data_IF_161958857742
#
_entry.id   IF_161958857742
#
_cell.length_a   1.000
_cell.length_b   1.000
_cell.length_c   1.000
_cell.angle_alpha   90.00
_cell.angle_beta   90.00
_cell.angle_gamma   90.00
#
_symmetry.space_group_name_H-M   'P 1'
#
loop_
_entity.id
_entity.type
_entity.pdbx_description
1 polymer ?
#
# COMPACT_ATOMS: atom_id res chain seq x y z
N UNK A 1 -29.82 6.91 -9.04
CA UNK A 1 -28.36 7.33 -10.20
C UNK A 1 -27.49 6.30 -10.00
N UNK A 2 -26.98 5.33 -10.57
CA UNK A 2 -25.70 4.55 -10.58
C UNK A 2 -24.63 5.73 -10.34
N UNK A 3 -23.64 4.63 -9.70
CA UNK A 3 -22.08 5.11 -9.76
C UNK A 3 -21.34 5.98 -10.70
N UNK A 4 -22.02 5.32 -11.76
CA UNK A 4 -21.44 5.92 -13.20
C UNK A 4 -21.95 7.22 -13.75
N UNK A 5 -23.24 7.34 -13.77
CA UNK A 5 -23.80 8.61 -13.28
C UNK A 5 -24.18 9.35 -12.72
N UNK A 6 -23.58 9.09 -11.66
CA UNK A 6 -23.21 9.97 -10.42
C UNK A 6 -21.82 11.01 -10.75
N UNK A 7 -21.09 9.88 -11.34
CA UNK A 7 -19.53 10.52 -11.24
C UNK A 7 -19.96 11.21 -12.68
N UNK A 8 -20.62 11.19 -13.81
CA UNK A 8 -21.22 12.13 -15.19
C UNK A 8 -21.76 13.26 -14.41
N UNK A 9 -22.82 13.33 -14.03
CA UNK A 9 -23.54 14.32 -13.32
C UNK A 9 -22.70 15.21 -12.78
N UNK A 10 -21.60 15.02 -11.84
CA UNK A 10 -20.89 15.80 -11.05
C UNK A 10 -19.92 16.23 -12.23
N UNK A 11 -19.40 15.89 -13.23
CA UNK A 11 -18.64 16.99 -14.11
C UNK A 11 -19.12 17.55 -15.10
N UNK A 12 -20.83 17.14 -15.51
CA UNK A 12 -21.33 17.92 -16.14
C UNK A 12 -22.07 19.02 -15.21
N UNK A 13 -21.46 19.56 -13.40
CA UNK A 13 -21.88 20.73 -12.93
C UNK A 13 -23.62 20.28 -12.21
N UNK A 14 -24.02 19.19 -12.41
CA UNK A 14 -25.44 18.65 -11.55
C UNK A 14 -25.24 18.38 -10.34
N UNK A 15 -26.65 19.16 -9.39
CA UNK A 15 -26.88 18.41 -8.37
C UNK A 15 -27.26 16.93 -8.46
N UNK A 16 -25.81 16.63 -7.39
CA UNK A 16 -26.00 15.19 -7.02
C UNK A 16 -26.35 14.71 -5.74
N UNK A 17 -26.70 13.64 -5.49
CA UNK A 17 -27.79 13.26 -4.42
C UNK A 17 -26.96 12.92 -2.72
N UNK A 18 -25.24 12.80 -3.51
CA UNK A 18 -24.29 12.47 -2.73
C UNK A 18 -23.25 13.14 -3.36
N UNK A 19 -21.99 13.68 -2.79
CA UNK A 19 -20.09 13.46 -3.24
C UNK A 19 -20.12 11.79 -4.20
N UNK A 20 -19.68 12.15 -5.64
CA UNK A 20 -19.50 11.22 -6.31
C UNK A 20 -18.00 10.81 -5.51
N UNK A 21 -17.13 9.64 -5.56
CA UNK A 21 -16.14 9.07 -5.16
C UNK A 21 -15.69 8.26 -6.22
N UNK A 22 -14.12 8.21 -6.67
CA UNK A 22 -13.59 8.03 -7.37
C UNK A 22 -12.48 7.55 -7.44
N UNK A 23 -11.66 6.51 -7.20
CA UNK A 23 -10.25 5.98 -6.79
C UNK A 23 -9.43 6.73 -7.87
N UNK A 24 -8.70 7.58 -7.69
CA UNK A 24 -7.53 8.74 -9.03
C UNK A 24 -5.99 7.76 -9.09
N UNK A 25 -6.00 6.35 -8.18
CA UNK A 25 -4.63 5.72 -8.54
C UNK A 25 -5.24 4.28 -9.38
N UNK A 26 -4.29 4.12 -10.01
CA UNK A 26 -3.93 2.88 -10.83
C UNK A 26 -3.78 3.08 -11.80
N UNK A 27 -4.46 2.67 -13.28
CA UNK A 27 -4.78 3.21 -15.04
C UNK A 27 -4.96 4.44 -14.72
N UNK A 28 -5.23 5.15 -14.14
CA UNK A 28 -6.26 6.63 -14.09
C UNK A 28 -4.59 7.52 -13.84
N UNK A 29 -4.11 7.11 -13.01
CA UNK A 29 -3.14 8.15 -12.40
C UNK A 29 -1.98 8.20 -13.95
N UNK A 30 -1.55 7.52 -14.89
CA UNK A 30 -1.39 7.74 -15.98
C UNK A 30 -1.37 8.99 -16.69
N UNK A 31 -2.62 10.07 -16.37
CA UNK A 31 -2.83 10.97 -16.82
C UNK A 31 -1.77 12.30 -16.61
N UNK A 32 -1.11 11.54 -14.90
CA UNK A 32 -0.61 12.98 -14.29
C UNK A 32 1.34 12.83 -15.04
N UNK A 33 0.94 11.61 -15.70
CA UNK A 33 2.82 11.05 -16.47
C UNK A 33 2.56 11.03 -17.84
N UNK A 34 1.19 11.46 -18.24
CA UNK A 34 1.61 11.30 -20.33
C UNK A 34 1.43 10.20 -20.83
N UNK A 35 1.48 9.29 -19.18
CA UNK A 35 1.66 7.58 -19.71
C UNK A 35 -0.32 6.94 -19.64
N UNK A 36 -0.16 6.37 -20.99
CA UNK A 36 -1.45 5.37 -21.52
C UNK A 36 -1.52 4.57 -21.00
N UNK A 37 -3.14 3.87 -20.49
CA UNK A 37 -3.12 2.58 -19.89
C UNK A 37 -2.47 0.98 -19.83
N UNK A 38 -2.01 0.96 -21.49
CA UNK A 38 -0.94 0.28 -21.76
C UNK A 38 0.57 0.15 -20.88
N UNK A 39 0.99 1.65 -20.95
CA UNK A 39 2.22 1.58 -20.45
C UNK A 39 2.14 1.92 -18.87
N UNK A 40 1.13 2.19 -18.22
CA UNK A 40 0.91 1.97 -16.74
C UNK A 40 0.79 0.41 -16.38
N UNK A 41 0.15 -0.37 -17.24
CA UNK A 41 0.11 -1.87 -17.23
C UNK A 41 0.92 -2.41 -17.38
N UNK A 42 1.68 -2.06 -18.14
CA UNK A 42 3.26 -2.81 -18.63
C UNK A 42 4.61 -2.44 -18.41
N UNK A 43 4.62 -1.62 -17.68
CA UNK A 43 5.64 -0.77 -17.61
C UNK A 43 5.91 -0.30 -15.80
N UNK A 44 6.62 -1.34 -15.36
CA UNK A 44 6.57 -0.92 -13.31
C UNK A 44 7.35 0.48 -13.08
N UNK A 45 8.47 0.68 -14.23
CA UNK A 45 8.70 2.61 -13.73
C UNK A 45 7.54 3.46 -13.85
N UNK A 46 6.97 3.52 -14.88
CA UNK A 46 5.81 4.34 -15.65
C UNK A 46 4.66 4.05 -14.23
N UNK A 47 4.58 2.96 -13.92
CA UNK A 47 3.10 2.50 -13.04
C UNK A 47 3.55 3.54 -11.25
N UNK A 48 5.08 3.16 -11.13
CA UNK A 48 5.67 3.95 -9.71
C UNK A 48 5.38 5.56 -10.09
N UNK A 49 6.43 6.11 -11.13
CA UNK A 49 6.05 7.34 -11.43
C UNK A 49 4.92 8.20 -11.48
N UNK A 50 4.13 7.34 -11.95
CA UNK A 50 2.73 7.64 -11.91
C UNK A 50 1.88 8.15 -10.80
N UNK A 51 2.03 6.89 -9.63
CA UNK A 51 1.77 6.43 -8.41
C UNK A 51 2.51 7.22 -7.18
N UNK A 52 3.78 8.37 -7.89
CA UNK A 52 4.31 9.10 -7.01
C UNK A 52 4.13 10.22 -7.03
N UNK A 53 3.46 10.28 -8.45
CA UNK A 53 2.79 11.95 -9.00
C UNK A 53 1.17 11.67 -8.51
N UNK A 54 0.76 10.81 -8.08
CA UNK A 54 -0.44 10.90 -7.17
C UNK A 54 -0.23 11.42 -6.05
N UNK A 55 1.26 11.04 -5.28
CA UNK A 55 1.40 11.15 -3.84
C UNK A 55 2.20 12.73 -3.75
N UNK A 56 2.77 13.07 -4.76
CA UNK A 56 3.54 14.45 -4.39
C UNK A 56 2.56 15.50 -4.33
N UNK A 57 1.16 15.34 -4.39
CA UNK A 57 0.22 16.51 -4.21
C UNK A 57 -0.39 17.16 -5.42
N UNK A 58 0.37 16.74 -6.39
CA UNK A 58 0.17 17.31 -7.71
C UNK A 58 -1.01 16.82 -7.65
N UNK A 59 -1.92 15.40 -7.51
CA UNK A 59 -3.15 15.35 -7.55
C UNK A 59 -4.08 16.56 -7.21
N UNK A 60 -3.61 17.22 -5.99
CA UNK A 60 -4.32 18.40 -5.15
C UNK A 60 -4.04 19.48 -6.27
N UNK A 61 -3.69 20.11 -6.70
CA UNK A 61 -3.33 21.04 -7.63
C UNK A 61 -3.97 20.97 -8.81
N UNK A 62 -4.09 19.64 -9.51
CA UNK A 62 -4.86 19.20 -10.32
C UNK A 62 -5.70 19.60 -10.09
N UNK A 63 -6.79 18.42 -8.96
CA UNK A 63 -8.25 18.81 -8.58
C UNK A 63 -8.84 20.06 -8.28
N UNK A 64 -8.12 21.32 -7.35
CA UNK A 64 -8.37 22.51 -7.26
C UNK A 64 -9.06 23.23 -8.55
N UNK A 65 -7.94 22.98 -9.36
CA UNK A 65 -8.17 23.62 -10.80
C UNK A 65 -9.31 23.22 -11.56
N UNK A 66 -10.30 22.44 -10.92
CA UNK A 66 -11.00 22.22 -11.36
C UNK A 66 -12.66 21.66 -10.66
N UNK A 67 -12.05 22.12 -9.11
CA UNK A 67 -13.12 22.50 -8.14
C UNK A 67 -13.22 20.80 -7.93
N UNK A 68 -12.39 19.96 -7.47
CA UNK A 68 -12.71 18.09 -7.03
C UNK A 68 -12.38 18.17 -6.11
N UNK A 69 -13.23 17.53 -5.09
CA UNK A 69 -12.92 17.00 -3.70
C UNK A 69 -11.71 15.54 -3.86
N UNK A 70 -10.75 15.96 -3.23
CA UNK A 70 -10.22 14.88 -3.11
C UNK A 70 -9.57 14.38 -1.20
N UNK A 71 -9.72 13.13 -1.10
CA UNK A 71 -9.22 13.02 0.14
C UNK A 71 -8.07 11.47 -0.23
N UNK A 72 -7.37 11.64 1.40
CA UNK A 72 -6.14 10.94 0.91
C UNK A 72 -5.13 11.54 1.97
N UNK A 73 -4.31 10.57 2.15
CA UNK A 73 -3.80 9.44 2.25
C UNK A 73 -2.72 8.86 3.42
N UNK A 74 -3.83 8.58 4.60
CA UNK A 74 -2.98 8.33 5.84
C UNK A 74 -2.71 6.87 5.76
N UNK A 75 -1.20 6.32 5.71
CA UNK A 75 -0.49 4.67 5.96
C UNK A 75 -1.58 4.03 6.53
N UNK A 76 -2.19 3.12 5.84
CA UNK A 76 -3.00 1.87 6.72
C UNK A 76 -2.27 1.01 8.05
N UNK A 77 -1.61 0.68 7.15
CA UNK A 77 -0.12 -0.41 8.08
C UNK A 77 0.07 0.02 8.96
N UNK A 78 1.41 1.21 8.52
CA UNK A 78 2.67 1.71 9.14
C UNK A 78 2.31 2.75 10.28
N UNK A 79 1.42 3.03 10.26
CA UNK A 79 0.53 4.81 10.85
C UNK A 79 -0.41 4.02 11.23
N UNK A 80 -1.58 3.96 10.81
CA UNK A 80 -2.98 3.34 11.64
C UNK A 80 -2.90 2.06 12.61
N UNK A 81 -2.49 1.33 12.25
CA UNK A 81 -2.14 -0.33 12.48
C UNK A 81 -0.96 -0.46 13.43
N UNK A 82 0.00 -0.14 13.07
CA UNK A 82 1.33 -0.71 14.00
C UNK A 82 1.87 1.06 15.01
N UNK A 83 1.56 1.95 13.93
CA UNK A 83 1.93 3.48 14.85
C UNK A 83 1.29 3.69 16.31
N UNK A 84 1.34 4.56 17.08
CA UNK A 84 0.71 5.08 18.10
C UNK A 84 0.06 6.34 17.67
N UNK A 85 -0.52 6.88 18.60
CA UNK A 85 -1.47 8.02 18.28
C UNK A 85 -0.81 9.34 18.08
N UNK A 86 0.05 9.20 18.57
CA UNK A 86 1.03 10.30 18.74
C UNK A 86 1.53 10.09 16.90
N UNK A 87 1.95 9.60 16.45
CA UNK A 87 2.70 8.71 14.82
C UNK A 87 1.36 9.53 14.50
N UNK A 88 0.20 8.73 14.45
CA UNK A 88 -1.10 9.53 13.47
C UNK A 88 -1.63 11.00 13.75
N UNK A 89 -1.36 11.58 14.81
CA UNK A 89 -1.58 12.89 15.11
C UNK A 89 -0.32 13.34 13.91
N UNK A 90 0.83 13.64 14.05
CA UNK A 90 2.05 13.83 13.17
C UNK A 90 1.97 13.67 12.17
N UNK A 91 1.87 12.36 11.72
CA UNK A 91 1.52 12.30 9.78
C UNK A 91 0.49 12.92 9.66
N UNK A 92 -0.67 13.67 10.05
CA UNK A 92 -1.88 14.25 9.40
C UNK A 92 -1.39 15.46 9.41
N UNK A 93 -0.55 16.31 11.00
CA UNK A 93 -0.06 17.53 10.75
C UNK A 93 0.67 17.58 9.84
N UNK A 94 1.99 16.76 9.21
CA UNK A 94 3.04 16.65 8.37
C UNK A 94 2.42 16.62 7.21
N UNK A 95 1.00 16.21 6.73
CA UNK A 95 0.13 16.10 5.67
C UNK A 95 -0.09 17.14 5.25
N UNK A 96 -0.84 18.18 6.15
CA UNK A 96 -1.41 18.90 6.27
C UNK A 96 -0.44 20.08 5.78
N UNK A 97 0.50 20.57 6.46
CA UNK A 97 2.11 21.49 6.24
C UNK A 97 2.44 21.33 4.92
N UNK A 98 2.34 20.23 4.16
CA UNK A 98 2.36 20.31 2.56
C UNK A 98 0.94 20.83 1.76
N UNK A 99 0.40 21.19 2.18
CA UNK A 99 -0.37 21.82 1.73
C UNK A 99 -0.93 23.53 1.34
N UNK A 100 -1.05 24.26 0.66
CA UNK A 100 -1.42 25.84 0.57
C UNK A 100 -2.34 25.78 0.96
N UNK A 101 -3.49 25.12 0.97
CA UNK A 101 -4.68 25.29 1.49
C UNK A 101 -5.40 24.10 1.69
N UNK A 102 -6.33 24.23 2.56
CA UNK A 102 -7.27 22.85 2.72
C UNK A 102 -8.45 23.18 2.00
N UNK A 103 -8.98 23.51 1.14
CA UNK A 103 -10.03 23.76 0.25
C UNK A 103 -10.07 22.25 -0.39
N UNK A 104 -11.20 21.70 -0.55
CA UNK A 104 -11.56 20.94 -1.24
C UNK A 104 -11.03 19.23 -0.74
N UNK A 105 -9.72 19.18 0.14
CA UNK A 105 -8.96 18.42 0.81
C UNK A 105 -9.95 17.82 1.87
N UNK A 106 -9.80 16.06 2.09
CA UNK A 106 -10.62 15.54 3.30
C UNK A 106 -9.11 14.66 3.69
N UNK A 107 -9.05 14.63 4.87
CA UNK A 107 -8.04 13.84 5.18
C UNK A 107 -8.69 12.24 5.45
N UNK A 108 -7.36 11.30 4.98
CA UNK A 108 -8.43 10.22 5.48
C UNK A 108 -7.76 9.12 4.56
N UNK A 109 -7.78 7.62 5.07
CA UNK A 109 -6.87 6.70 4.91
C UNK A 109 -6.79 6.27 4.07
N UNK A 110 -5.73 6.04 3.45
CA UNK A 110 -5.58 5.35 1.47
C UNK A 110 -6.68 4.16 1.55
N UNK A 111 -7.09 3.76 1.97
CA UNK A 111 -8.30 2.53 1.65
C UNK A 111 -9.01 2.39 3.24
N UNK A 112 -9.87 1.29 3.10
CA UNK A 112 -10.48 0.55 3.81
C UNK A 112 -9.47 0.20 5.57
N UNK A 113 -10.07 0.60 6.51
CA UNK A 113 -9.05 0.55 7.55
C UNK A 113 -9.10 -0.69 7.98
N UNK A 114 -8.04 -1.34 8.70
CA UNK A 114 -8.52 -2.76 9.36
C UNK A 114 -8.64 -3.41 10.58
N UNK A 115 -9.57 -3.69 10.81
CA UNK A 115 -10.31 -4.04 12.06
C UNK A 115 -9.87 -4.12 13.33
N UNK A 116 -8.23 -4.11 13.34
CA UNK A 116 -7.38 -4.07 14.63
C UNK A 116 -6.85 -2.56 14.39
N UNK A 117 -7.12 -1.58 13.76
CA UNK A 117 -6.84 -0.16 14.17
C UNK A 117 -7.11 0.12 15.50
N UNK A 118 -6.19 0.54 15.99
CA UNK A 118 -6.40 0.74 17.58
C UNK A 118 -7.07 2.37 17.44
N UNK A 119 -8.20 2.62 18.34
CA UNK A 119 -9.30 3.60 18.54
C UNK A 119 -8.77 4.50 18.70
N UNK A 120 -7.64 5.07 19.83
CA UNK A 120 -6.95 6.04 19.73
C UNK A 120 -5.89 6.36 18.46
N UNK A 121 -5.60 5.36 17.82
CA UNK A 121 -4.84 6.44 16.51
C UNK A 121 -6.36 6.89 15.60
N UNK A 122 -7.42 6.41 15.53
CA UNK A 122 -8.22 7.07 14.28
C UNK A 122 -8.73 8.37 15.44
N UNK A 123 -8.86 8.37 16.60
CA UNK A 123 -9.19 9.45 17.25
C UNK A 123 -7.72 10.61 17.76
N UNK A 124 -6.39 10.32 17.31
CA UNK A 124 -5.86 11.02 17.25
C UNK A 124 -5.30 12.15 15.54
N UNK A 125 -5.31 10.80 14.60
CA UNK A 125 -5.91 11.39 12.99
C UNK A 125 -6.81 12.80 13.40
N UNK A 126 -8.25 12.32 13.73
CA UNK A 126 -8.88 13.39 13.37
C UNK A 126 -9.22 14.81 14.53
N UNK A 127 -8.20 14.18 15.52
CA UNK A 127 -7.71 15.58 16.43
C UNK A 127 -6.76 16.28 15.72
N UNK A 128 -6.21 15.90 15.25
CA UNK A 128 -4.86 16.51 14.39
C UNK A 128 -5.84 17.44 12.96
N UNK A 129 -6.27 16.85 12.55
CA UNK A 129 -7.54 17.10 11.76
C UNK A 129 -8.32 18.20 11.61
N UNK A 130 -8.81 18.73 13.12
CA UNK A 130 -9.69 19.06 13.74
C UNK A 130 -9.13 20.34 14.22
N UNK A 131 -7.94 20.17 14.89
CA UNK A 131 -7.37 21.00 15.67
C UNK A 131 -5.37 21.53 15.52
N UNK A 132 -5.47 21.34 14.19
CA UNK A 132 -3.77 20.81 13.75
C UNK A 132 -2.79 22.24 14.34
N UNK A 133 -2.98 22.86 14.60
CA UNK A 133 -2.21 24.20 15.55
C UNK A 133 -1.84 23.34 16.95
N UNK A 134 -3.08 23.23 17.75
CA UNK A 134 -2.69 22.71 18.90
C UNK A 134 -2.23 21.20 18.89
N UNK A 135 -2.36 20.60 18.05
CA UNK A 135 -1.33 19.05 18.07
C UNK A 135 -0.12 19.65 17.53
N UNK A 136 0.39 20.59 16.36
CA UNK A 136 1.42 20.83 16.04
C UNK A 136 2.27 20.93 17.20
N UNK A 137 1.66 22.34 18.60
CA UNK A 137 2.17 22.32 19.24
C UNK A 137 2.70 21.46 20.74
N UNK A 138 1.33 20.48 20.47
CA UNK A 138 1.76 19.11 21.28
C UNK A 138 2.87 17.87 21.37
N UNK A 139 3.02 18.03 19.41
CA UNK A 139 4.41 17.12 19.03
C UNK A 139 5.91 18.19 18.81
N UNK A 140 5.62 19.09 19.35
CA UNK A 140 6.94 19.66 18.65
C UNK A 140 8.04 18.92 19.45
N UNK A 141 8.45 18.48 20.70
CA UNK A 141 9.42 17.39 20.74
C UNK A 141 9.14 15.63 20.42
N UNK A 142 8.24 15.35 19.79
CA UNK A 142 7.92 13.99 19.52
C UNK A 142 8.45 13.85 18.79
N UNK A 143 9.34 12.81 18.33
CA UNK A 143 10.32 11.73 17.25
C UNK A 143 9.50 10.62 17.70
N UNK A 144 9.00 9.76 16.46
CA UNK A 144 8.84 8.22 16.33
C UNK A 144 9.74 7.39 16.37
N UNK A 145 9.50 6.93 17.26
CA UNK A 145 10.10 5.58 17.60
C UNK A 145 10.33 4.37 16.40
N UNK A 146 11.73 4.35 16.08
CA UNK A 146 12.17 3.47 14.96
C UNK A 146 11.57 1.98 15.43
N UNK A 147 11.03 1.73 14.72
CA UNK A 147 10.44 -0.16 14.88
C UNK A 147 12.10 -0.76 14.52
N UNK A 148 12.33 -1.23 16.11
CA UNK A 148 13.47 -1.95 16.40
C UNK A 148 13.23 -3.63 16.86
N UNK A 149 12.76 -4.10 15.64
CA UNK A 149 12.51 -5.94 16.03
C UNK A 149 13.94 -6.50 15.27
N UNK A 150 14.37 -7.23 16.06
CA UNK A 150 15.72 -7.88 15.64
C UNK A 150 14.79 -9.19 14.56
N UNK A 151 14.93 -9.33 13.72
CA UNK A 151 14.82 -10.74 13.02
C UNK A 151 15.34 -11.46 12.53
N UNK A 152 15.96 -12.48 12.81
CA UNK A 152 16.42 -13.24 12.34
C UNK A 152 16.34 -14.20 10.57
N UNK A 153 17.28 -14.20 9.99
CA UNK A 153 16.70 -14.65 8.49
C UNK A 153 17.16 -16.29 8.06
N UNK A 154 16.79 -17.12 7.52
CA UNK A 154 17.02 -18.37 7.25
C UNK A 154 18.60 -18.14 6.56
N UNK A 155 19.99 -18.90 7.02
CA UNK A 155 20.21 -19.00 6.35
C UNK A 155 20.25 -20.11 4.89
N UNK A 156 19.99 -18.70 4.08
CA UNK A 156 19.67 -19.29 2.41
C UNK A 156 20.27 -19.77 1.98
N UNK A 157 21.90 -19.86 2.08
CA UNK A 157 22.90 -21.14 1.53
C UNK A 157 22.98 -22.07 1.57
N UNK A 158 22.48 -22.93 2.85
CA UNK A 158 22.41 -23.91 3.62
C UNK A 158 21.29 -24.65 3.93
N UNK A 159 20.17 -23.99 3.20
CA UNK A 159 18.82 -24.83 3.62
C UNK A 159 19.10 -26.34 3.04
N UNK A 160 17.98 -27.28 3.44
CA UNK A 160 17.43 -28.49 3.27
C UNK A 160 16.68 -28.61 2.04
N UNK A 161 16.15 -27.56 1.84
CA UNK A 161 15.32 -27.98 0.65
C UNK A 161 15.03 -26.14 0.12
N UNK A 162 14.23 -26.50 -1.30
CA UNK A 162 14.20 -24.67 -1.67
C UNK A 162 13.43 -24.26 -0.60
N UNK A 163 13.21 -22.54 -0.49
CA UNK A 163 12.13 -22.19 0.47
C UNK A 163 11.90 -20.75 -0.15
N UNK A 164 10.26 -21.14 -0.67
CA UNK A 164 9.74 -20.20 -1.50
C UNK A 164 8.71 -19.11 -0.26
N UNK A 165 9.06 -18.18 -0.37
CA UNK A 165 8.56 -17.04 0.71
C UNK A 165 7.77 -16.44 -0.13
N UNK A 166 6.93 -16.06 0.13
CA UNK A 166 5.17 -15.29 -0.39
C UNK A 166 5.10 -13.96 0.85
N UNK A 167 5.35 -12.68 0.22
CA UNK A 167 5.42 -11.41 1.14
C UNK A 167 3.89 -10.86 0.03
N UNK A 168 2.97 -10.50 1.53
CA UNK A 168 2.09 -10.06 1.32
C UNK A 168 2.02 -9.01 1.77
N UNK A 169 0.72 -7.86 1.52
CA UNK A 169 -0.18 -7.07 2.61
C UNK A 169 -0.65 -8.05 4.02
N UNK A 170 -1.33 -8.78 3.10
CA UNK A 170 -2.46 -9.56 3.76
C UNK A 170 -3.38 -10.59 2.91
N UNK A 171 -2.85 -12.28 2.44
CA UNK A 171 -3.55 -12.84 1.44
C UNK A 171 -5.48 -13.34 1.73
N UNK A 172 -5.84 -12.77 2.75
CA UNK A 172 -7.18 -13.07 3.60
C UNK A 172 -7.70 -11.95 3.01
N UNK A 173 -7.36 -10.89 2.85
CA UNK A 173 -8.19 -9.31 2.39
C UNK A 173 -7.70 -8.78 1.78
N UNK A 174 -6.43 -9.05 0.94
CA UNK A 174 -5.61 -7.95 -0.38
C UNK A 174 -6.27 -9.27 -1.67
N UNK A 175 -6.97 -8.76 -2.69
CA UNK A 175 -7.36 -9.42 -4.00
C UNK A 175 -6.01 -9.42 -4.43
N UNK A 176 -5.13 -9.02 -4.41
CA UNK A 176 -3.56 -9.18 -5.08
C UNK A 176 -2.90 -10.43 -4.83
N UNK A 177 -2.89 -10.30 -3.10
CA UNK A 177 -2.28 -11.64 -2.14
C UNK A 177 -2.75 -12.64 -2.03
N UNK A 178 -4.59 -12.47 -2.04
CA UNK A 178 -4.94 -13.36 -2.56
C UNK A 178 -4.71 -14.63 -3.39
N UNK A 179 -4.14 -13.82 -4.63
CA UNK A 179 -3.57 -14.58 -6.10
C UNK A 179 -2.72 -14.99 -5.65
N UNK A 180 -1.16 -14.33 -5.48
CA UNK A 180 -0.21 -14.44 -5.59
C UNK A 180 0.14 -15.62 -4.63
N UNK A 181 -0.96 -15.70 -3.92
CA UNK A 181 -0.71 -17.00 -2.20
C UNK A 181 -1.19 -18.51 -2.96
N UNK A 182 -2.36 -18.25 -4.06
CA UNK A 182 -2.93 -19.05 -4.71
C UNK A 182 -1.76 -19.70 -5.65
N UNK A 183 -0.67 -19.07 -6.66
CA UNK A 183 0.27 -19.18 -7.24
C UNK A 183 1.10 -20.04 -6.64
N UNK A 184 1.58 -19.96 -5.26
CA UNK A 184 2.26 -20.53 -4.77
C UNK A 184 1.70 -21.55 -4.17
N UNK A 185 0.54 -21.48 -3.18
CA UNK A 185 0.35 -22.37 -2.88
C UNK A 185 -0.19 -24.02 -3.86
N UNK A 186 -0.62 -23.26 -5.05
CA UNK A 186 -0.41 -24.83 -6.40
C UNK A 186 0.64 -25.27 -6.79
N UNK A 187 1.79 -25.06 -6.56
CA UNK A 187 3.32 -25.00 -6.89
C UNK A 187 3.70 -25.90 -5.82
N UNK A 188 3.48 -25.37 -4.12
CA UNK A 188 3.39 -26.36 -2.90
C UNK A 188 2.86 -27.71 -3.03
N UNK A 189 1.49 -27.50 -4.06
CA UNK A 189 1.01 -29.08 -3.77
C UNK A 189 1.38 -30.00 -4.73
N UNK A 190 2.45 -28.95 -5.79
CA UNK A 190 2.75 -29.83 -7.38
C UNK A 190 4.06 -30.13 -6.87
N UNK A 191 5.40 -29.91 -5.80
CA UNK A 191 6.10 -30.79 -5.57
C UNK A 191 6.21 -31.08 -4.20
N UNK A 192 4.81 -30.99 -3.53
CA UNK A 192 4.62 -31.59 -1.78
C UNK A 192 6.24 -31.25 -1.10
N UNK A 193 6.76 -32.06 -0.31
CA UNK A 193 8.14 -31.68 0.29
C UNK A 193 9.57 -31.64 -0.19
N UNK A 194 9.42 -31.57 -1.07
CA UNK A 194 10.79 -30.73 -2.23
C UNK A 194 11.17 -29.12 -2.02
N UNK A 195 9.63 -28.76 -1.57
CA UNK A 195 10.18 -27.39 -1.33
C UNK A 195 9.48 -26.89 -0.18
N UNK A 196 9.63 -26.15 0.49
CA UNK A 196 9.04 -25.39 2.20
C UNK A 196 8.50 -24.37 1.28
N UNK A 197 7.08 -23.49 1.97
CA UNK A 197 6.30 -22.26 0.99
C UNK A 197 5.58 -21.74 2.88
N UNK A 198 5.94 -20.26 2.26
CA UNK A 198 5.37 -19.46 3.72
C UNK A 198 5.25 -18.53 3.47
N UNK A 199 4.17 -18.07 4.15
CA UNK A 199 3.44 -16.46 3.77
C UNK A 199 4.44 -15.53 4.99
N UNK A 200 4.65 -14.66 4.60
CA UNK A 200 5.20 -13.11 5.41
C UNK A 200 4.01 -12.32 5.09
N UNK A 201 2.95 -11.61 5.98
CA UNK A 201 2.48 -10.75 5.60
C UNK A 201 2.64 -9.19 6.61
N UNK A 202 2.69 -8.51 5.73
CA UNK A 202 3.25 -7.32 6.27
C UNK A 202 2.37 -6.34 7.26
N UNK A 203 0.95 -7.06 7.63
CA UNK A 203 0.07 -6.14 8.82
C UNK A 203 0.83 -7.29 10.42
N UNK A 204 2.37 -8.43 10.08
CA UNK A 204 2.21 -8.57 11.19
C UNK A 204 3.70 -7.95 11.80
N UNK A 205 4.02 -7.37 12.66
CA UNK A 205 5.01 -6.21 13.49
C UNK A 205 6.49 -6.94 12.81
N UNK A 206 6.86 -8.04 13.24
CA UNK A 206 8.11 -9.16 13.15
C UNK A 206 8.27 -9.20 11.61
N UNK A 207 7.47 -9.49 10.63
CA UNK A 207 7.23 -9.06 8.98
C UNK A 207 7.76 -8.12 8.75
N UNK A 208 7.12 -6.52 8.89
CA UNK A 208 7.55 -5.50 8.66
C UNK A 208 9.38 -5.02 9.11
N UNK A 209 9.79 -5.65 10.30
CA UNK A 209 11.27 -5.60 9.88
C UNK A 209 11.97 -6.62 9.43
N UNK A 210 11.19 -7.96 8.91
CA UNK A 210 11.70 -9.14 8.09
C UNK A 210 11.72 -8.24 6.55
N UNK A 211 10.57 -7.84 6.24
CA UNK A 211 10.41 -6.99 5.16
C UNK A 211 11.65 -6.11 4.50
N UNK A 212 11.81 -4.88 5.81
CA UNK A 212 13.29 -4.35 5.66
C UNK A 212 14.50 -4.77 5.23
N UNK A 213 14.86 -6.00 5.88
CA UNK A 213 15.91 -6.81 6.21
C UNK A 213 16.09 -7.40 4.83
N UNK A 214 14.77 -8.02 4.27
CA UNK A 214 14.97 -9.21 3.11
C UNK A 214 14.96 -7.72 1.95
N UNK A 215 15.03 -6.15 1.96
CA UNK A 215 14.79 -5.48 0.91
C UNK A 215 13.75 -5.33 -0.15
N UNK A 216 12.43 -5.65 0.51
CA UNK A 216 11.18 -6.53 -0.32
C UNK A 216 10.27 -4.75 -0.75
N UNK A 217 10.06 -4.42 -2.00
CA UNK A 217 10.09 -2.81 -2.60
C UNK A 217 8.26 -3.26 -2.57
N UNK A 218 8.12 -4.65 -3.19
CA UNK A 218 6.65 -4.29 -3.51
C UNK A 218 5.79 -5.79 -3.20
N UNK A 219 4.52 -5.22 -3.67
CA UNK A 219 3.69 -6.58 -2.68
C UNK A 219 2.76 -6.70 -3.90
N UNK A 220 2.16 -7.91 -3.88
CA UNK A 220 2.62 -9.12 -3.12
C UNK A 220 4.21 -9.78 -4.24
N UNK A 221 5.40 -10.02 -3.86
CA UNK A 221 6.15 -10.84 -4.07
C UNK A 221 6.61 -11.77 -3.50
N UNK A 222 7.27 -12.92 -4.57
CA UNK A 222 7.49 -14.22 -4.30
C UNK A 222 9.22 -14.28 -4.26
N UNK A 223 9.70 -14.84 -2.99
CA UNK A 223 11.19 -14.98 -2.97
C UNK A 223 11.74 -16.24 -2.86
N UNK A 224 12.65 -16.95 -3.86
CA UNK A 224 12.70 -18.36 -3.29
C UNK A 224 14.59 -17.90 -2.86
N UNK A 225 14.79 -19.38 -1.87
CA UNK A 225 16.12 -18.68 -1.38
C UNK A 225 16.42 -17.66 -0.80
N UNK A 226 15.69 -16.49 -0.64
CA UNK A 226 15.99 -15.13 0.01
C UNK A 226 16.05 -14.30 -1.43
N UNK A 227 15.82 -14.47 -2.89
CA UNK A 227 15.97 -13.91 -3.82
C UNK A 227 15.06 -13.71 -4.40
N UNK A 228 14.54 -12.47 -4.93
CA UNK A 228 13.64 -11.94 -5.32
C UNK A 228 13.52 -12.69 -6.90
N UNK A 229 12.54 -13.46 -6.98
CA UNK A 229 11.90 -14.03 -8.32
C UNK A 229 10.72 -13.34 -9.09
N UNK A 230 9.76 -13.31 -8.42
CA UNK A 230 8.64 -12.15 -8.64
C UNK A 230 8.14 -11.21 -7.86
N UNK A 231 8.13 -10.03 -8.31
CA UNK A 231 7.94 -8.38 -7.82
C UNK A 231 6.45 -7.59 -8.53
N UNK A 232 5.56 -7.80 -7.61
CA UNK A 232 4.23 -7.18 -7.89
C UNK A 232 3.81 -8.04 -9.65
N UNK A 233 3.91 -8.59 -10.04
CA UNK A 233 3.54 -9.64 -10.83
C UNK A 233 3.27 -11.39 -10.81
N UNK A 234 2.15 -11.76 -10.99
CA UNK A 234 1.67 -12.34 -10.36
C UNK A 234 2.21 -13.77 -11.59
N UNK A 235 3.11 -14.75 -11.11
CA UNK A 235 3.88 -16.04 -12.36
C UNK A 235 2.64 -16.80 -12.80
N UNK A 236 2.85 -17.01 -13.92
CA UNK A 236 2.00 -18.29 -14.25
C UNK A 236 2.34 -19.00 -13.52
N UNK A 237 1.71 -20.54 -14.03
CA UNK A 237 1.91 -21.57 -13.01
C UNK A 237 3.44 -21.98 -13.68
N UNK A 238 3.63 -22.11 -15.11
CA UNK A 238 4.74 -22.72 -15.78
C UNK A 238 6.14 -21.71 -15.08
N UNK A 239 5.49 -20.62 -15.16
CA UNK A 239 7.31 -19.40 -15.05
C UNK A 239 7.29 -20.17 -13.33
N UNK A 240 6.29 -20.47 -12.54
CA UNK A 240 6.70 -20.55 -10.84
C UNK A 240 7.65 -21.58 -10.90
N UNK A 241 6.92 -22.66 -11.62
CA UNK A 241 7.13 -24.19 -11.40
C UNK A 241 8.53 -24.35 -11.91
N UNK A 242 9.32 -23.51 -13.13
CA UNK A 242 10.69 -23.16 -13.69
C UNK A 242 11.72 -22.66 -12.79
N UNK A 243 10.95 -21.74 -12.39
CA UNK A 243 11.71 -21.18 -11.36
C UNK A 243 12.24 -21.69 -10.16
N UNK A 244 11.25 -22.85 -9.36
CA UNK A 244 11.35 -24.35 -8.33
C UNK A 244 12.54 -24.92 -8.98
N UNK A 245 12.13 -25.60 -10.37
CA UNK A 245 13.02 -26.66 -10.68
C UNK A 245 14.48 -26.14 -11.09
N UNK A 246 14.93 -24.93 -11.35
CA UNK A 246 16.22 -24.15 -11.85
C UNK A 246 16.88 -24.78 -10.56
N UNK A 247 16.47 -24.94 -8.85
CA UNK A 247 17.36 -24.95 -7.72
C UNK A 247 17.06 -26.02 -6.98
N UNK A 248 16.05 -26.89 -7.67
CA UNK A 248 15.99 -28.49 -6.91
C UNK A 248 17.52 -29.28 -7.40
#
# INVERSE_FOLDING_TARGET
MTPKELLFATLRHEATPRAPWAPFSGIHSGFLTGADATRILTDEDALVEALLAVNRLAAKAITDRYNVVIGGNIPLTSIMLHGTQQDNMKYVVDLLDQLPEYRNFIVAPGCDMPYSVPVENAIGAAQAALEPESVRKMLENYVSAPLDINVQLPDYAHLPRPLVEVFTLDSASCAACTYMMGAAAAAKEQFGDTIDMVEYKFTQKENIARFRKMGVKKLPSIYINGQPKFSSIIPSREELEDAIREIL
#
